data_IF_486512924952
#
_entry.id   IF_486512924952
#
_cell.length_a   1.000
_cell.length_b   1.000
_cell.length_c   1.000
_cell.angle_alpha   90.00
_cell.angle_beta   90.00
_cell.angle_gamma   90.00
#
_symmetry.space_group_name_H-M   'P 1'
#
loop_
_entity.id
_entity.type
_entity.pdbx_description
1 polymer ?
#
# COMPACT_ATOMS: atom_id res chain seq x y z
N UNK A 1 -14.02 16.87 -4.37
CA UNK A 1 -12.55 16.74 -4.50
C UNK A 1 -12.10 16.10 -5.67
N UNK A 2 -11.00 16.84 -6.04
CA UNK A 2 -10.84 16.31 -7.54
C UNK A 2 -9.91 15.31 -7.30
N UNK A 3 -10.23 13.94 -7.47
CA UNK A 3 -9.50 12.39 -7.58
C UNK A 3 -9.45 11.72 -8.40
N UNK A 4 -8.86 10.83 -8.96
CA UNK A 4 -8.72 9.96 -9.99
C UNK A 4 -8.38 8.76 -9.70
N UNK A 5 -8.65 7.53 -10.02
CA UNK A 5 -8.55 6.45 -9.63
C UNK A 5 -8.83 5.44 -11.18
N UNK A 6 -7.55 4.58 -10.53
CA UNK A 6 -6.91 3.91 -11.83
C UNK A 6 -7.07 2.12 -10.69
N UNK A 7 -7.50 1.52 -11.72
CA UNK A 7 -7.75 0.07 -11.03
C UNK A 7 -7.21 -0.43 -12.37
N UNK A 8 -6.41 -1.79 -11.40
CA UNK A 8 -5.73 -2.52 -12.63
C UNK A 8 -6.01 -4.03 -12.13
N UNK A 9 -6.19 -4.87 -13.05
CA UNK A 9 -6.42 -6.69 -12.41
C UNK A 9 -7.56 -7.10 -13.44
N UNK A 10 -7.57 -8.55 -13.33
CA UNK A 10 -8.74 -9.27 -13.62
C UNK A 10 -9.13 -9.75 -12.21
N UNK A 11 -10.37 -9.83 -12.70
CA UNK A 11 -10.73 -10.96 -11.66
C UNK A 11 -12.33 -11.57 -11.66
N UNK A 12 -13.21 -12.07 -10.74
CA UNK A 12 -14.60 -12.35 -10.95
C UNK A 12 -15.57 -11.24 -11.73
N UNK A 13 -16.16 -11.70 -12.52
CA UNK A 13 -17.28 -10.84 -13.44
C UNK A 13 -18.17 -10.01 -12.45
N UNK A 14 -18.48 -10.60 -11.22
CA UNK A 14 -19.22 -9.88 -10.42
C UNK A 14 -18.45 -8.50 -9.60
N UNK A 15 -16.84 -8.73 -9.71
CA UNK A 15 -16.46 -7.53 -9.10
C UNK A 15 -15.83 -6.57 -10.24
N UNK A 16 -15.66 -7.32 -11.25
CA UNK A 16 -15.20 -6.48 -12.66
C UNK A 16 -16.46 -5.92 -13.21
N UNK A 17 -17.43 -5.91 -13.08
CA UNK A 17 -19.04 -5.40 -13.79
C UNK A 17 -19.09 -3.55 -13.10
N UNK A 18 -18.85 -3.89 -11.52
CA UNK A 18 -18.96 -2.58 -11.12
C UNK A 18 -18.01 -1.37 -11.95
N UNK A 19 -16.64 -2.03 -12.09
CA UNK A 19 -15.75 -1.20 -12.13
C UNK A 19 -15.60 -0.60 -13.24
N UNK A 20 -16.16 -1.93 -14.43
CA UNK A 20 -16.62 -1.09 -15.81
C UNK A 20 -17.60 0.09 -15.81
N UNK A 21 -18.70 -0.24 -15.17
CA UNK A 21 -19.93 0.49 -15.03
C UNK A 21 -19.27 1.95 -14.73
N UNK A 22 -18.39 2.05 -13.46
CA UNK A 22 -18.09 3.58 -12.57
C UNK A 22 -16.68 3.81 -14.22
N UNK A 23 -16.07 3.20 -14.76
CA UNK A 23 -15.10 3.58 -15.49
C UNK A 23 -16.25 4.20 -16.63
N UNK A 24 -16.97 3.41 -17.16
CA UNK A 24 -17.69 4.41 -18.03
C UNK A 24 -18.80 5.35 -18.07
N UNK A 25 -19.22 5.52 -17.21
CA UNK A 25 -19.67 6.89 -15.76
C UNK A 25 -19.37 8.10 -15.54
N UNK A 26 -17.90 8.04 -15.54
CA UNK A 26 -16.82 8.57 -15.51
C UNK A 26 -15.42 8.53 -15.66
N UNK A 27 -15.55 8.80 -16.85
CA UNK A 27 -14.35 8.33 -17.80
C UNK A 27 -12.89 9.25 -18.09
N UNK A 28 -13.14 10.63 -17.63
CA UNK A 28 -12.55 11.19 -16.96
C UNK A 28 -11.66 11.28 -15.30
N UNK A 29 -11.86 10.64 -14.45
CA UNK A 29 -12.03 10.06 -13.16
C UNK A 29 -11.60 8.83 -12.95
N UNK A 30 -12.07 8.48 -13.43
CA UNK A 30 -11.99 6.39 -13.45
C UNK A 30 -11.89 5.54 -14.25
N UNK A 31 -10.56 4.73 -14.11
CA UNK A 31 -10.06 3.97 -15.53
C UNK A 31 -10.13 2.61 -14.70
N UNK A 32 -10.35 1.75 -15.58
CA UNK A 32 -10.42 -0.10 -15.03
C UNK A 32 -9.75 -0.56 -16.15
N UNK A 33 -8.43 -0.57 -16.17
CA UNK A 33 -7.64 -1.89 -17.26
C UNK A 33 -7.64 -3.11 -16.36
N UNK A 34 -8.74 -3.82 -17.48
CA UNK A 34 -9.14 -4.98 -17.01
C UNK A 34 -8.28 -5.92 -17.78
N UNK A 35 -6.80 -6.61 -16.84
CA UNK A 35 -5.90 -6.85 -17.35
C UNK A 35 -4.71 -6.77 -16.96
N UNK A 36 -4.04 -8.42 -16.47
CA UNK A 36 -2.28 -8.00 -15.82
C UNK A 36 -1.51 -7.20 -16.69
N UNK A 37 -0.98 -6.30 -16.39
CA UNK A 37 0.07 -5.73 -17.31
C UNK A 37 1.07 -4.88 -16.83
N UNK A 38 2.34 -5.55 -16.59
CA UNK A 38 3.28 -5.11 -15.91
C UNK A 38 3.91 -3.92 -16.14
N UNK A 39 3.88 -3.80 -17.18
CA UNK A 39 4.79 -2.13 -17.68
C UNK A 39 3.65 -1.02 -16.97
N UNK A 40 2.26 -1.19 -17.21
CA UNK A 40 0.99 -0.10 -16.49
C UNK A 40 1.38 -0.09 -15.34
N UNK A 41 1.28 -1.17 -14.34
CA UNK A 41 1.49 -1.41 -13.00
C UNK A 41 2.28 -0.39 -12.60
N UNK A 42 3.65 -0.47 -13.39
CA UNK A 42 4.50 0.44 -13.07
C UNK A 42 4.67 2.25 -12.95
N UNK A 43 3.61 2.04 -14.27
CA UNK A 43 3.51 3.62 -14.75
C UNK A 43 1.94 4.02 -13.36
N UNK A 44 1.45 2.86 -13.00
CA UNK A 44 0.23 3.47 -12.03
C UNK A 44 1.49 3.84 -10.91
N UNK A 45 2.11 2.48 -10.30
CA UNK A 45 2.99 3.40 -8.77
C UNK A 45 3.43 4.22 -9.11
N UNK A 46 4.36 4.64 -10.36
CA UNK A 46 5.26 6.14 -10.15
C UNK A 46 4.66 7.42 -10.54
N UNK A 47 3.14 7.00 -10.71
CA UNK A 47 2.19 8.63 -11.46
C UNK A 47 1.09 8.64 -10.17
N UNK A 48 0.98 7.92 -9.36
CA UNK A 48 -0.41 7.71 -8.40
C UNK A 48 0.09 8.89 -7.03
N UNK A 49 -0.86 9.44 -6.74
CA UNK A 49 -0.55 10.40 -5.24
C UNK A 49 -0.50 9.05 -4.09
N UNK A 50 -1.07 8.12 -4.33
CA UNK A 50 -1.57 7.27 -3.49
C UNK A 50 -1.91 5.43 -3.61
N UNK A 51 -1.53 4.39 -3.49
CA UNK A 51 -1.74 3.31 -3.86
C UNK A 51 -2.43 2.65 -2.49
N UNK A 52 -3.61 2.32 -3.00
CA UNK A 52 -4.58 1.81 -2.28
C UNK A 52 -4.76 0.47 -2.07
N UNK A 53 -4.56 -0.72 -0.84
CA UNK A 53 -4.13 -2.30 -0.91
C UNK A 53 -5.57 -2.86 0.09
N UNK A 54 -6.87 -2.49 0.38
CA UNK A 54 -7.85 -2.70 0.92
C UNK A 54 -8.13 -4.50 1.30
N UNK A 55 -6.80 -5.11 0.97
CA UNK A 55 -6.99 -6.38 1.42
C UNK A 55 -7.36 -7.01 2.47
N UNK A 56 -8.53 -7.71 2.59
CA UNK A 56 -9.30 -8.62 4.07
C UNK A 56 -8.20 -9.44 4.39
N UNK A 57 -7.34 -10.45 3.71
CA UNK A 57 -6.19 -11.32 4.23
C UNK A 57 -5.19 -10.88 3.11
N UNK A 58 -4.23 -10.86 3.65
CA UNK A 58 -2.78 -10.42 3.12
C UNK A 58 -1.11 -11.18 3.71
N UNK A 59 -1.28 -12.29 3.52
CA UNK A 59 -0.10 -13.30 4.26
C UNK A 59 1.44 -12.00 3.85
N UNK A 60 1.99 -11.56 3.35
CA UNK A 60 2.97 -10.64 3.07
C UNK A 60 2.66 -9.54 2.46
N UNK A 61 2.26 -9.56 0.93
CA UNK A 61 2.22 -8.10 0.50
C UNK A 61 3.11 -7.71 -0.13
N UNK A 62 3.45 -7.39 -1.52
CA UNK A 62 3.92 -6.57 -2.34
C UNK A 62 4.24 -5.04 -3.14
N UNK A 63 2.48 -5.09 -3.42
CA UNK A 63 2.50 -4.05 -3.61
C UNK A 63 2.68 -2.54 -2.98
N UNK A 64 2.93 -3.13 -1.43
CA UNK A 64 3.17 -1.48 -0.65
C UNK A 64 3.87 -1.49 -0.59
N UNK A 65 5.70 -2.77 -0.79
CA UNK A 65 6.29 -2.22 -0.65
C UNK A 65 7.07 -1.69 -2.28
N UNK A 66 6.24 -2.02 -3.13
CA UNK A 66 6.71 -1.80 -4.21
C UNK A 66 6.29 -0.13 -4.91
N UNK A 67 5.30 0.09 -3.52
CA UNK A 67 4.42 1.79 -3.73
C UNK A 67 5.47 2.59 -3.16
N UNK A 68 5.70 1.99 -1.60
CA UNK A 68 6.85 2.87 -0.88
C UNK A 68 8.13 3.02 -2.04
N UNK A 69 8.48 2.14 -2.29
CA UNK A 69 9.81 2.34 -3.14
C UNK A 69 9.80 3.25 -4.24
N UNK A 70 8.61 3.46 -4.98
CA UNK A 70 8.23 4.96 -6.05
C UNK A 70 7.75 5.96 -5.25
N UNK A 71 7.67 5.65 -3.91
CA UNK A 71 7.37 6.91 -3.40
C UNK A 71 5.34 7.49 -3.97
N UNK A 72 5.06 6.31 -3.28
CA UNK A 72 3.94 6.56 -3.87
C UNK A 72 2.95 5.46 -2.12
N UNK A 73 2.86 6.67 -0.97
CA UNK A 73 2.29 6.12 0.36
C UNK A 73 1.08 5.28 0.13
N UNK A 74 1.20 3.90 0.39
CA UNK A 74 0.23 3.11 0.57
C UNK A 74 -1.07 3.21 1.91
N UNK A 75 -2.16 2.96 1.79
CA UNK A 75 -3.29 3.19 2.32
C UNK A 75 -3.99 1.73 2.32
N UNK A 76 -3.33 1.16 3.51
CA UNK A 76 -3.51 -0.28 3.80
C UNK A 76 -4.77 -0.72 4.70
N UNK A 77 -5.54 -1.77 4.61
CA UNK A 77 -6.08 -2.74 5.97
C UNK A 77 -5.19 -3.62 6.78
N UNK A 78 -5.20 -3.31 8.36
CA UNK A 78 -3.72 -3.62 8.61
C UNK A 78 -4.10 -5.40 8.98
N UNK A 79 -3.66 -6.34 8.03
CA UNK A 79 -3.67 -7.37 8.49
C UNK A 79 -2.80 -7.77 7.53
N UNK A 80 -1.87 -9.07 8.48
CA UNK A 80 -0.22 -9.36 7.86
C UNK A 80 0.76 -8.68 7.90
N UNK A 81 1.34 -9.14 6.42
CA UNK A 81 2.32 -8.26 5.77
C UNK A 81 1.95 -6.56 5.94
N UNK A 82 1.17 -5.72 5.73
CA UNK A 82 0.39 -5.14 5.39
C UNK A 82 0.83 -4.05 7.16
N UNK A 83 0.17 -4.73 7.44
CA UNK A 83 0.64 -4.42 9.37
C UNK A 83 2.19 -4.41 9.41
N UNK A 84 2.73 -4.99 9.07
CA UNK A 84 4.13 -5.68 9.55
C UNK A 84 5.16 -4.48 8.58
N UNK A 85 4.61 -3.85 7.63
CA UNK A 85 5.92 -2.90 6.58
C UNK A 85 4.91 -1.12 6.52
N UNK A 86 3.76 -0.92 6.74
CA UNK A 86 3.15 0.43 6.94
C UNK A 86 3.02 0.79 8.25
N UNK A 87 3.63 1.96 8.71
CA UNK A 87 3.44 2.50 9.78
C UNK A 87 2.58 4.08 9.43
N UNK A 88 1.54 3.46 10.08
CA UNK A 88 0.41 4.44 10.24
C UNK A 88 0.91 6.21 10.38
N UNK A 89 0.83 7.05 9.75
CA UNK A 89 0.77 8.76 9.81
C UNK A 89 0.13 9.22 10.59
N UNK A 90 -1.49 9.01 10.75
CA UNK A 90 -2.18 9.84 11.29
C UNK A 90 -2.02 9.09 12.81
N UNK A 91 -1.58 7.71 13.40
CA UNK A 91 -0.84 7.57 14.90
C UNK A 91 0.29 7.74 15.08
N UNK A 92 1.32 8.05 13.67
CA UNK A 92 2.96 8.18 14.10
C UNK A 92 2.99 9.32 13.20
N UNK A 93 2.68 10.61 13.28
CA UNK A 93 2.46 11.95 12.91
C UNK A 93 3.84 12.39 12.46
N UNK A 94 4.68 12.48 11.56
CA UNK A 94 5.93 12.58 11.68
C UNK A 94 6.94 11.44 11.22
N UNK A 95 6.74 10.08 11.82
CA UNK A 95 7.10 8.86 11.67
C UNK A 95 6.44 8.17 10.53
N UNK A 96 5.17 7.90 10.23
CA UNK A 96 4.55 7.09 9.09
C UNK A 96 5.27 6.91 7.90
N UNK A 97 4.90 6.13 7.37
CA UNK A 97 5.15 5.47 5.88
C UNK A 97 4.43 5.06 4.84
N UNK A 98 2.73 5.56 5.64
CA UNK A 98 1.30 5.37 4.54
C UNK A 98 0.11 5.65 5.78
N UNK A 99 -0.79 4.94 4.93
CA UNK A 99 -2.33 5.09 6.46
C UNK A 99 -2.35 3.88 5.94
N UNK A 100 -2.80 3.51 7.58
CA UNK A 100 -3.51 2.15 7.84
C UNK A 100 -5.01 2.19 8.52
N UNK A 101 -5.61 1.36 8.14
CA UNK A 101 -7.31 1.42 8.70
C UNK A 101 -7.26 -0.02 9.03
N UNK A 102 -8.31 -0.24 10.59
CA UNK A 102 -8.27 -1.04 11.28
C UNK A 102 -9.21 -2.27 10.66
N UNK A 103 -10.20 -1.72 10.45
CA UNK A 103 -11.77 -2.48 9.75
C UNK A 103 -11.63 -2.51 8.59
N UNK A 104 -11.98 -4.14 8.34
CA UNK A 104 -12.18 -4.44 6.63
C UNK A 104 -13.82 -3.43 6.43
N UNK A 105 -13.51 -2.24 6.61
CA UNK A 105 -15.22 -2.01 6.23
C UNK A 105 -15.04 -0.74 5.13
N UNK A 106 -15.95 -0.23 4.43
CA UNK A 106 -15.82 1.12 3.65
C UNK A 106 -15.42 2.16 4.06
N UNK A 107 -16.47 2.44 5.18
CA UNK A 107 -16.23 3.65 6.27
C UNK A 107 -14.47 3.86 6.57
N UNK A 108 -14.13 2.45 6.96
CA UNK A 108 -12.53 2.37 7.66
C UNK A 108 -11.76 2.89 6.43
N UNK A 109 -11.76 2.26 5.15
CA UNK A 109 -11.14 2.73 3.83
C UNK A 109 -11.59 4.10 3.87
N UNK A 110 -13.03 4.80 4.08
CA UNK A 110 -12.98 6.19 2.59
C UNK A 110 -11.98 6.76 4.29
N UNK A 111 -12.16 6.86 5.59
CA UNK A 111 -11.92 7.67 6.30
C UNK A 111 -9.65 8.44 6.76
N UNK A 112 -8.89 6.52 6.26
CA UNK A 112 -8.22 6.54 5.74
C UNK A 112 -7.82 7.23 4.26
N UNK A 113 -8.10 7.15 3.23
CA UNK A 113 -8.47 8.36 1.75
C UNK A 113 -8.65 9.45 2.48
N UNK A 114 -9.62 9.93 3.42
CA UNK A 114 -9.31 11.26 3.63
C UNK A 114 -8.16 11.98 4.38
N UNK A 115 -7.51 11.00 5.12
CA UNK A 115 -6.55 11.34 5.48
C UNK A 115 -5.58 11.84 4.64
N UNK A 116 -5.45 10.54 3.78
CA UNK A 116 -4.21 10.62 2.70
C UNK A 116 -4.69 12.13 2.27
N UNK A 117 -5.60 12.30 1.36
CA UNK A 117 -6.01 13.79 0.90
C UNK A 117 -5.76 14.58 1.36
N UNK A 118 -6.35 14.48 2.73
CA UNK A 118 -6.45 15.96 4.06
C UNK A 118 -4.41 16.53 3.61
N UNK A 119 -3.41 15.55 3.70
CA UNK A 119 -2.60 16.10 3.87
C UNK A 119 -1.93 16.02 2.29
N UNK A 120 -2.32 15.68 1.62
CA UNK A 120 -1.93 15.85 0.00
C UNK A 120 -1.74 17.13 0.21
N UNK A 121 -3.44 17.75 0.57
CA UNK A 121 -3.76 18.64 -0.53
C UNK A 121 -3.01 20.43 0.80
N UNK A 122 -2.81 19.51 1.76
CA UNK A 122 -2.15 21.03 2.35
C UNK A 122 -0.82 20.98 2.09
N UNK A 123 -0.41 19.98 1.59
CA UNK A 123 1.09 20.54 0.69
C UNK A 123 2.13 20.98 1.75
N UNK A 124 3.40 20.94 1.09
CA UNK A 124 4.47 21.42 1.97
C UNK A 124 5.05 20.03 2.30
N UNK A 125 5.89 20.12 3.57
CA UNK A 125 6.98 19.15 4.26
C UNK A 125 6.33 17.83 4.40
N UNK A 126 5.11 18.00 5.12
CA UNK A 126 4.29 16.92 5.59
C UNK A 126 4.19 16.04 4.55
N UNK A 127 3.76 15.95 3.59
CA UNK A 127 3.66 15.33 2.57
C UNK A 127 5.10 14.56 1.41
N UNK A 128 6.30 15.48 1.53
CA UNK A 128 7.41 15.21 1.00
C UNK A 128 7.88 14.06 2.10
N UNK A 129 7.75 14.51 3.16
CA UNK A 129 8.84 13.69 4.80
C UNK A 129 7.75 12.51 4.58
N UNK A 130 6.20 12.35 4.13
CA UNK A 130 5.93 11.19 4.01
C UNK A 130 6.43 10.19 3.07
N UNK A 131 6.81 10.79 1.73
CA UNK A 131 7.01 9.96 0.51
C UNK A 131 9.04 10.08 0.85
N UNK A 132 9.71 10.72 1.89
CA UNK A 132 10.95 10.12 2.01
C UNK A 132 11.00 9.27 3.16
N UNK A 133 10.45 9.06 3.91
CA UNK A 133 9.83 7.93 5.06
C UNK A 133 9.69 6.45 4.49
N UNK A 134 8.71 6.54 3.90
CA UNK A 134 8.51 5.44 2.57
C UNK A 134 9.21 5.42 1.63
N UNK A 135 10.41 5.80 0.98
CA UNK A 135 11.27 5.44 0.06
C UNK A 135 12.47 5.17 0.99
N UNK A 136 12.96 5.18 2.47
CA UNK A 136 13.91 5.02 2.65
C UNK A 136 13.79 3.63 3.79
N UNK A 137 12.81 3.32 3.86
CA UNK A 137 12.06 1.90 4.30
C UNK A 137 13.30 0.85 3.49
N UNK A 138 13.94 0.11 4.24
CA UNK A 138 14.41 -0.82 3.64
C UNK A 138 14.35 -2.27 3.48
N UNK A 139 13.72 -2.83 2.28
CA UNK A 139 13.20 -4.00 2.10
C UNK A 139 14.18 -5.20 1.73
N UNK A 140 15.68 -4.74 1.51
CA UNK A 140 16.65 -5.89 1.09
C UNK A 140 16.87 -6.99 1.92
N UNK A 141 16.60 -8.39 1.09
CA UNK A 141 16.74 -9.34 2.12
C UNK A 141 17.83 -9.54 2.75
N UNK A 142 19.21 -9.24 1.95
CA UNK A 142 20.21 -9.37 2.44
C UNK A 142 20.60 -8.12 4.05
N UNK A 143 20.11 -7.19 4.11
CA UNK A 143 20.33 -6.43 5.14
C UNK A 143 18.92 -6.64 6.34
N UNK A 144 18.03 -7.02 5.53
CA UNK A 144 16.84 -7.01 6.08
C UNK A 144 16.06 -8.42 6.41
N UNK A 145 16.14 -9.23 6.03
CA UNK A 145 15.34 -10.73 6.68
C UNK A 145 16.36 -11.78 6.76
N UNK A 146 17.80 -11.80 5.90
CA UNK A 146 18.50 -13.05 5.48
C UNK A 146 18.98 -12.95 7.33
N UNK A 147 19.46 -11.66 8.08
CA UNK A 147 20.04 -11.87 9.38
C UNK A 147 19.24 -12.63 9.97
N UNK A 148 17.78 -12.11 10.48
CA UNK A 148 16.98 -12.62 11.33
C UNK A 148 16.54 -14.41 10.95
N UNK A 149 16.45 -14.61 9.81
CA UNK A 149 16.76 -16.23 9.55
C UNK A 149 17.84 -17.38 10.12
N UNK A 150 18.89 -16.31 9.87
CA UNK A 150 20.36 -16.68 10.41
C UNK A 150 20.35 -16.64 12.41
N UNK A 151 19.46 -15.83 12.52
CA UNK A 151 19.14 -16.00 14.04
C UNK A 151 18.15 -16.86 14.80
N UNK A 152 17.26 -17.11 13.37
CA UNK A 152 16.14 -18.02 14.27
C UNK A 152 17.07 -20.13 13.65
N UNK A 153 17.50 -19.84 13.04
CA UNK A 153 18.60 -21.21 13.07
C UNK A 153 19.55 -21.38 14.12
N UNK A 154 20.06 -20.33 14.69
CA UNK A 154 20.76 -20.92 15.42
C UNK A 154 20.48 -20.95 16.69
N UNK A 155 19.25 -20.21 16.99
CA UNK A 155 18.57 -20.91 18.08
C UNK A 155 17.92 -21.53 18.03
N UNK A 156 17.01 -22.59 16.94
CA UNK A 156 16.72 -23.85 16.97
C UNK A 156 17.71 -24.91 17.46
N UNK A 157 19.12 -24.45 16.81
CA UNK A 157 20.16 -25.35 16.95
C UNK A 157 20.62 -25.46 18.76
N UNK A 158 20.26 -24.13 19.14
CA UNK A 158 20.67 -24.05 20.63
C UNK A 158 19.99 -24.78 21.21
N UNK A 159 18.67 -24.69 21.52
CA UNK A 159 16.95 -25.77 21.87
C UNK A 159 17.18 -26.98 21.38
N UNK A 160 17.93 -28.08 20.69
CA UNK A 160 18.22 -29.08 20.07
C UNK A 160 19.24 -29.90 20.83
N UNK A 161 20.94 -28.88 21.42
CA UNK A 161 21.43 -28.99 22.07
C UNK A 161 21.18 -29.26 23.60
N UNK A 162 20.43 -28.65 24.11
CA UNK A 162 20.18 -28.83 25.46
C UNK A 162 19.07 -29.94 25.51
#
# INVERSE_FOLDING_TARGET
RDVRIVVQGSGHASLADPFRALSAANPDRVAFIERFDRAMARRIYAGADCFVMPSRFEPCGQGQMIALRYGTPPIVHRTGGLADTVIDEMRHPGAGTGFVFDEATVAGLLEACAAAIAIRASGGSAWAGLIDRGMAVDFDWTTGSAPRYVDAYRRAMEIKQG
#
